data_IF_628190522382
#
_entry.id   IF_628190522382
#
_cell.length_a   1.000
_cell.length_b   1.000
_cell.length_c   1.000
_cell.angle_alpha   90.00
_cell.angle_beta   90.00
_cell.angle_gamma   90.00
#
_symmetry.space_group_name_H-M   'P 1'
#
loop_
_entity.id
_entity.type
_entity.pdbx_description
1 polymer ?
#
# COMPACT_ATOMS: atom_id res chain seq x y z
N UNK A 1 -4.25 -20.77 -6.94
CA UNK A 1 -2.14 -20.67 -6.64
C UNK A 1 -2.04 -19.82 -5.19
N UNK A 2 -1.47 -20.16 -4.67
CA UNK A 2 -0.81 -19.68 -3.28
C UNK A 2 0.31 -19.25 -3.01
N UNK A 3 1.07 -18.67 -4.31
CA UNK A 3 2.39 -17.92 -4.19
C UNK A 3 2.15 -16.45 -3.65
N UNK A 4 2.54 -16.59 -2.31
CA UNK A 4 2.67 -14.93 -1.85
C UNK A 4 3.81 -14.16 -2.85
N UNK A 5 2.96 -12.91 -2.72
CA UNK A 5 3.80 -11.85 -3.42
C UNK A 5 5.29 -12.00 -2.82
N UNK A 6 6.76 -12.77 -3.07
CA UNK A 6 7.50 -12.41 -2.87
C UNK A 6 8.88 -11.41 -3.84
N UNK A 7 8.03 -11.27 -5.06
CA UNK A 7 9.28 -10.45 -5.90
C UNK A 7 8.84 -8.92 -5.55
N UNK A 8 9.94 -8.20 -4.87
CA UNK A 8 9.74 -7.09 -5.05
C UNK A 8 9.36 -5.71 -5.67
N UNK A 9 9.58 -6.45 -6.84
CA UNK A 9 9.25 -5.58 -8.52
C UNK A 9 7.57 -5.63 -8.20
N UNK A 10 6.89 -6.58 -8.04
CA UNK A 10 5.86 -7.05 -8.30
C UNK A 10 4.75 -6.21 -7.04
N UNK A 11 5.37 -6.84 -6.17
CA UNK A 11 4.75 -5.38 -4.50
C UNK A 11 4.68 -3.99 -5.21
N UNK A 12 5.89 -3.60 -6.04
CA UNK A 12 6.14 -2.30 -5.70
C UNK A 12 4.69 -1.53 -7.06
N UNK A 13 4.95 -2.52 -7.63
CA UNK A 13 4.30 -2.16 -9.38
C UNK A 13 2.87 -2.15 -8.65
N UNK A 14 2.41 -3.24 -7.80
CA UNK A 14 1.05 -3.37 -7.42
C UNK A 14 0.66 -2.10 -6.33
N UNK A 15 1.67 -1.73 -5.83
CA UNK A 15 1.04 -0.46 -5.09
C UNK A 15 1.39 1.08 -6.12
N UNK A 16 2.11 0.97 -6.45
CA UNK A 16 1.97 1.80 -7.88
C UNK A 16 0.72 1.99 -8.57
N UNK A 17 0.15 1.07 -8.75
CA UNK A 17 -1.04 1.02 -9.68
C UNK A 17 -2.32 1.55 -8.44
N UNK A 18 -2.34 1.00 -7.46
CA UNK A 18 -2.86 1.09 -6.21
C UNK A 18 -3.01 2.63 -6.52
N UNK A 19 -1.75 3.30 -6.19
CA UNK A 19 -1.33 5.06 -6.08
C UNK A 19 -2.10 5.96 -6.73
N UNK A 20 -2.12 5.22 -8.10
CA UNK A 20 -2.30 5.81 -9.35
C UNK A 20 -3.95 6.04 -9.39
N UNK A 21 -4.33 4.70 -9.35
CA UNK A 21 -5.76 4.44 -10.21
C UNK A 21 -6.88 5.08 -9.33
N UNK A 22 -7.63 6.28 -8.82
CA UNK A 22 -8.19 6.51 -8.09
C UNK A 22 -9.41 5.28 -7.66
N UNK A 23 -9.51 5.16 -6.49
CA UNK A 23 -10.84 4.06 -5.84
C UNK A 23 -10.45 2.30 -6.17
N UNK A 24 -9.06 2.29 -6.53
CA UNK A 24 -8.81 0.99 -6.83
C UNK A 24 -8.58 0.08 -6.07
N UNK A 25 -8.35 0.38 -4.72
CA UNK A 25 -8.11 -0.71 -3.45
C UNK A 25 -9.47 -1.51 -3.52
N UNK A 26 -10.44 -0.83 -3.69
CA UNK A 26 -11.70 -1.37 -3.87
C UNK A 26 -12.23 -2.88 -4.67
N UNK A 27 -11.31 -3.23 -5.41
CA UNK A 27 -11.22 -4.03 -6.73
C UNK A 27 -10.34 -5.58 -5.75
N UNK A 28 -9.36 -4.76 -5.17
CA UNK A 28 -7.88 -6.16 -4.15
C UNK A 28 -8.71 -6.09 -2.83
N UNK A 29 -9.81 -5.25 -1.37
CA UNK A 29 -9.74 -5.36 -0.99
C UNK A 29 -10.18 -6.96 -0.14
N UNK A 30 -10.46 -7.66 -0.64
CA UNK A 30 -10.60 -8.77 -0.45
C UNK A 30 -9.64 -10.00 -0.71
N UNK A 31 -9.17 -9.65 -1.98
CA UNK A 31 -7.95 -10.63 -2.25
C UNK A 31 -6.30 -10.16 -1.51
N UNK A 32 -5.74 -8.92 -1.05
CA UNK A 32 -4.84 -8.24 -0.53
C UNK A 32 -4.77 -8.07 1.10
N UNK A 33 -3.66 -8.75 1.67
CA UNK A 33 -3.97 -8.06 2.85
C UNK A 33 -2.30 -7.33 3.03
N UNK A 34 -2.08 -6.46 3.94
CA UNK A 34 -0.57 -6.83 4.24
C UNK A 34 0.45 -7.37 4.51
N UNK A 35 0.11 -8.89 5.08
CA UNK A 35 0.91 -9.54 4.54
C UNK A 35 1.34 -10.49 3.65
N UNK A 36 0.21 -10.32 2.68
CA UNK A 36 1.12 -10.54 1.39
C UNK A 36 2.12 -9.63 0.70
N UNK A 37 2.56 -8.97 1.59
CA UNK A 37 4.03 -8.37 0.94
C UNK A 37 4.80 -8.25 1.84
N UNK A 38 6.12 -8.78 1.20
CA UNK A 38 6.93 -9.20 1.96
C UNK A 38 8.11 -8.31 2.81
N UNK A 39 8.52 -7.32 2.10
CA UNK A 39 8.45 -6.07 2.33
C UNK A 39 8.16 -5.14 3.45
N UNK A 40 8.76 -4.80 4.75
CA UNK A 40 8.49 -3.99 5.57
C UNK A 40 8.00 -2.37 4.95
N UNK A 41 8.71 -1.88 4.31
CA UNK A 41 8.29 -0.87 3.78
C UNK A 41 7.05 -0.95 2.83
N UNK A 42 6.74 -1.50 1.63
CA UNK A 42 5.40 -1.51 1.25
C UNK A 42 4.58 -2.22 2.18
N UNK A 43 4.34 -2.62 3.16
CA UNK A 43 3.50 -3.81 4.23
C UNK A 43 3.12 -2.08 4.81
N UNK A 44 3.95 -1.25 5.25
CA UNK A 44 3.27 -0.07 5.80
C UNK A 44 2.87 1.13 4.86
N UNK A 45 2.98 1.06 3.31
CA UNK A 45 2.65 1.45 2.10
C UNK A 45 1.27 0.99 2.14
N UNK A 46 1.00 -0.71 2.06
CA UNK A 46 -0.24 -1.04 2.49
C UNK A 46 -1.50 -0.82 3.01
N UNK A 47 -0.84 -0.24 4.51
CA UNK A 47 -1.45 0.11 5.61
C UNK A 47 -1.91 1.53 5.34
N UNK A 48 -0.88 2.41 4.51
CA UNK A 48 -1.31 3.32 4.67
C UNK A 48 -2.86 3.93 3.51
N UNK A 49 -3.02 2.74 2.22
CA UNK A 49 -3.44 2.97 1.50
C UNK A 49 -5.09 2.53 2.48
N UNK A 50 -4.77 1.32 2.84
CA UNK A 50 -6.22 0.94 3.50
C UNK A 50 -6.96 1.86 4.28
N UNK A 51 -5.91 2.67 5.50
CA UNK A 51 -6.39 3.50 6.17
C UNK A 51 -7.11 4.53 5.67
N UNK A 52 -6.56 5.32 4.77
CA UNK A 52 -6.77 6.88 3.54
C UNK A 52 -8.47 6.66 3.04
N UNK A 53 -8.22 4.81 2.47
CA UNK A 53 -9.64 4.43 1.72
C UNK A 53 -10.44 4.36 2.73
N UNK A 54 -10.28 3.87 4.29
CA UNK A 54 -11.41 4.06 5.37
C UNK A 54 -11.96 5.44 5.51
N UNK A 55 -11.29 6.29 5.23
CA UNK A 55 -11.58 7.70 5.76
C UNK A 55 -12.03 8.14 4.19
N UNK A 56 -12.34 7.65 3.57
CA UNK A 56 -12.93 8.14 1.78
C UNK A 56 -12.07 9.16 1.82
N UNK A 57 -10.88 9.11 1.88
CA UNK A 57 -9.51 10.15 1.45
C UNK A 57 -8.70 9.33 0.52
N UNK A 58 -8.06 10.45 -0.94
CA UNK A 58 -7.47 9.66 -1.67
C UNK A 58 -6.19 9.27 -1.30
N UNK A 59 -5.63 8.09 -1.85
CA UNK A 59 -4.14 7.92 -1.18
C UNK A 59 -3.49 7.53 -2.59
N UNK A 60 -3.07 8.78 -2.86
CA UNK A 60 -2.18 8.43 -4.16
C UNK A 60 -0.82 8.84 -2.99
N UNK A 61 0.41 8.99 -3.91
CA UNK A 61 1.67 9.01 -3.34
C UNK A 61 1.89 10.13 -2.18
N UNK A 62 1.40 11.09 -2.64
CA UNK A 62 1.91 12.22 -1.77
C UNK A 62 0.83 12.03 -0.57
N UNK A 63 -0.23 11.53 -0.51
CA UNK A 63 -0.82 11.45 0.59
C UNK A 63 -0.35 10.47 1.28
N UNK A 64 -0.26 9.48 0.48
CA UNK A 64 0.43 8.16 1.30
C UNK A 64 1.57 8.61 2.18
N UNK A 65 2.56 8.94 1.34
CA UNK A 65 4.01 9.66 1.62
C UNK A 65 3.58 10.53 3.41
N UNK A 66 2.49 11.26 3.35
CA UNK A 66 2.24 11.64 4.66
C UNK A 66 1.57 11.50 5.90
N UNK A 67 0.74 10.21 5.17
CA UNK A 67 0.77 9.48 6.18
C UNK A 67 2.17 8.91 6.87
N UNK A 68 2.88 8.36 6.13
CA UNK A 68 3.95 7.75 6.41
C UNK A 68 4.68 8.54 7.49
N UNK A 69 4.72 10.18 7.33
CA UNK A 69 5.45 10.77 8.15
C UNK A 69 4.75 11.06 9.51
N UNK A 70 3.70 11.10 9.16
CA UNK A 70 2.86 12.07 10.46
C UNK A 70 3.44 10.35 11.60
N UNK A 71 3.49 9.47 11.06
CA UNK A 71 3.61 8.29 12.06
C UNK A 71 5.12 7.91 12.36
N UNK A 72 5.87 8.47 11.51
CA UNK A 72 7.62 8.24 11.73
C UNK A 72 7.94 6.69 11.22
N UNK A 73 6.85 7.29 9.90
CA UNK A 73 7.60 5.25 8.92
C UNK A 73 8.29 5.74 7.77
N UNK A 74 8.70 6.95 7.36
CA UNK A 74 8.89 7.19 6.05
C UNK A 74 10.36 6.46 6.13
N UNK A 75 11.06 6.52 6.88
CA UNK A 75 12.28 5.95 6.88
C UNK A 75 12.27 4.59 6.41
N UNK A 76 11.45 3.67 7.35
CA UNK A 76 10.83 2.52 7.24
C UNK A 76 10.43 2.14 6.02
N UNK A 77 9.90 3.05 5.55
CA UNK A 77 8.87 2.83 4.16
C UNK A 77 9.86 3.27 2.45
N UNK A 78 10.78 3.37 2.88
CA UNK A 78 12.16 4.32 2.12
C UNK A 78 11.80 5.38 1.12
#
# INVERSE_FOLDING_TARGET
>A
MNTPIHNLQIEQAVLAALMTVSNSYSQVENLLTEEDFHATRHKLIFQAIVDLDSKNSPYDAVLVNQWLEMRNYSEAAG
#
